data_IF_967234442033
#
_entry.id   IF_967234442033
#
_cell.length_a   1.000
_cell.length_b   1.000
_cell.length_c   1.000
_cell.angle_alpha   90.00
_cell.angle_beta   90.00
_cell.angle_gamma   90.00
#
_symmetry.space_group_name_H-M   'P 1'
#
loop_
_entity.id
_entity.type
_entity.pdbx_description
1 polymer ?
#
# COMPACT_ATOMS: atom_id res chain seq x y z
N UNK A 1 -8.52 0.64 -27.62
CA UNK A 1 -6.87 1.34 -28.07
C UNK A 1 -6.15 0.06 -29.06
N UNK A 2 -5.84 -0.83 -29.67
CA UNK A 2 -4.74 -1.81 -29.54
C UNK A 2 -3.38 -1.38 -28.52
N UNK A 3 -3.11 -2.69 -28.12
CA UNK A 3 -1.83 -2.51 -27.14
C UNK A 3 -1.88 -2.12 -25.19
N UNK A 4 -3.22 -1.90 -25.52
CA UNK A 4 -4.09 -1.25 -23.83
C UNK A 4 -3.96 -2.39 -22.96
N UNK A 5 -3.48 -2.29 -22.38
CA UNK A 5 -3.17 -3.87 -20.85
C UNK A 5 -4.94 -3.69 -20.49
N UNK A 6 -5.41 -5.19 -20.52
CA UNK A 6 -6.53 -5.49 -20.05
C UNK A 6 -5.98 -6.54 -18.36
N UNK A 7 -6.40 -5.66 -17.72
CA UNK A 7 -6.10 -6.36 -16.15
C UNK A 7 -7.44 -6.72 -15.56
N UNK A 8 -7.03 -8.10 -14.78
CA UNK A 8 -8.24 -8.10 -13.78
C UNK A 8 -7.44 -9.04 -12.35
N UNK A 9 -8.58 -9.59 -11.87
CA UNK A 9 -8.08 -10.16 -10.72
C UNK A 9 -8.85 -11.47 -9.87
N UNK A 10 -8.28 -12.26 -9.46
CA UNK A 10 -9.52 -13.05 -8.32
C UNK A 10 -9.81 -14.04 -8.82
N UNK A 11 -9.24 -14.68 -10.05
CA UNK A 11 -9.65 -16.37 -10.46
C UNK A 11 -8.58 -17.41 -9.17
N UNK A 12 -9.44 -18.70 -9.44
CA UNK A 12 -8.94 -19.51 -8.96
C UNK A 12 -8.84 -20.69 -9.21
N UNK A 13 -7.71 -21.98 -8.96
CA UNK A 13 -8.09 -23.15 -9.81
C UNK A 13 -8.58 -23.94 -9.65
N UNK A 14 -9.69 -23.75 -8.08
CA UNK A 14 -10.61 -24.57 -7.29
C UNK A 14 -11.66 -24.28 -8.47
N UNK A 15 -11.87 -23.27 -8.93
CA UNK A 15 -13.13 -22.87 -9.93
C UNK A 15 -13.20 -22.81 -11.05
N UNK A 16 -11.86 -23.27 -12.18
CA UNK A 16 -11.99 -23.82 -13.11
C UNK A 16 -12.50 -25.07 -13.32
N UNK A 17 -13.41 -25.06 -14.76
CA UNK A 17 -14.09 -26.40 -14.68
C UNK A 17 -13.64 -27.73 -14.98
N UNK A 18 -12.43 -27.85 -15.78
CA UNK A 18 -11.51 -28.92 -15.40
C UNK A 18 -10.42 -29.38 -14.40
N UNK A 19 -10.52 -28.27 -13.66
CA UNK A 19 -9.54 -28.61 -12.26
C UNK A 19 -8.12 -28.47 -12.94
N UNK A 20 -7.75 -27.88 -14.23
CA UNK A 20 -6.84 -27.29 -14.77
C UNK A 20 -6.12 -26.01 -15.12
N UNK A 21 -5.08 -25.64 -14.97
CA UNK A 21 -4.95 -24.16 -15.04
C UNK A 21 -5.10 -24.00 -16.62
N UNK A 22 -5.49 -22.52 -16.89
CA UNK A 22 -5.58 -21.91 -17.89
C UNK A 22 -4.52 -21.65 -18.97
N UNK A 23 -4.87 -21.66 -20.04
CA UNK A 23 -3.72 -21.32 -21.13
C UNK A 23 -3.65 -19.97 -21.48
N UNK A 24 -2.24 -19.48 -22.24
CA UNK A 24 -1.92 -17.96 -22.70
C UNK A 24 -3.11 -18.05 -24.10
N UNK A 25 -3.56 -19.58 -24.48
CA UNK A 25 -4.10 -19.83 -25.83
C UNK A 25 -5.63 -19.14 -25.64
N UNK A 26 -6.12 -19.64 -24.49
CA UNK A 26 -7.27 -18.87 -23.72
C UNK A 26 -7.45 -17.80 -23.83
N UNK A 27 -6.40 -17.15 -23.49
CA UNK A 27 -6.87 -15.43 -23.70
C UNK A 27 -6.17 -14.41 -24.87
N UNK A 28 -5.66 -15.37 -26.15
CA UNK A 28 -5.00 -15.09 -27.06
C UNK A 28 -6.28 -15.44 -28.27
N UNK A 29 -7.35 -16.02 -27.82
CA UNK A 29 -9.16 -15.98 -28.47
C UNK A 29 -9.63 -14.74 -28.18
N UNK A 30 -9.31 -14.11 -26.81
CA UNK A 30 -10.30 -13.20 -26.42
C UNK A 30 -9.35 -11.91 -27.52
N UNK A 31 -8.15 -11.91 -27.46
CA UNK A 31 -7.26 -10.71 -28.09
C UNK A 31 -5.75 -10.96 -28.10
N UNK A 32 -5.20 -11.12 -29.51
CA UNK A 32 -4.07 -10.90 -29.70
C UNK A 32 -3.61 -9.86 -29.68
N UNK A 33 -4.29 -8.52 -29.53
CA UNK A 33 -3.63 -7.15 -29.64
C UNK A 33 -3.94 -6.77 -28.09
N UNK A 34 -4.09 -7.02 -27.44
CA UNK A 34 -3.75 -6.96 -25.68
C UNK A 34 -2.89 -7.21 -25.17
N UNK A 35 -2.37 -6.93 -24.49
CA UNK A 35 -1.62 -8.17 -23.45
C UNK A 35 -2.71 -7.67 -22.19
N UNK A 36 -2.25 -8.89 -21.26
CA UNK A 36 -3.59 -9.67 -20.42
C UNK A 36 -2.72 -10.00 -19.63
N UNK A 37 -3.22 -9.84 -18.15
CA UNK A 37 -2.55 -10.21 -16.76
C UNK A 37 -3.67 -10.12 -15.86
N UNK A 38 -3.70 -11.55 -15.33
CA UNK A 38 -4.76 -11.64 -14.44
C UNK A 38 -4.08 -12.57 -12.90
N UNK A 39 -4.04 -12.03 -12.08
CA UNK A 39 -2.97 -12.16 -11.07
C UNK A 39 -4.32 -12.81 -10.45
N UNK A 40 -4.15 -14.25 -9.52
CA UNK A 40 -4.80 -15.32 -8.49
C UNK A 40 -6.18 -14.59 -7.58
N UNK A 41 -7.03 -14.89 -6.84
CA UNK A 41 -7.49 -14.20 -5.54
C UNK A 41 -5.99 -13.90 -4.39
N UNK A 42 -4.51 -15.23 -4.71
CA UNK A 42 -4.02 -14.89 -3.48
C UNK A 42 -2.81 -13.54 -4.08
N UNK A 43 -2.71 -13.56 -5.51
CA UNK A 43 -1.49 -12.76 -6.14
C UNK A 43 -0.06 -13.51 -6.11
N UNK A 44 -0.17 -14.69 -5.46
CA UNK A 44 0.76 -15.58 -5.59
C UNK A 44 1.25 -16.36 -7.18
N UNK A 45 0.02 -16.47 -8.07
CA UNK A 45 -0.33 -16.77 -9.83
C UNK A 45 -0.74 -15.94 -10.49
N UNK A 46 -0.67 -15.77 -11.68
CA UNK A 46 -0.75 -15.21 -12.36
C UNK A 46 -1.52 -15.89 -13.56
N UNK A 47 -2.22 -15.35 -14.50
CA UNK A 47 -2.52 -15.74 -15.87
C UNK A 47 -2.05 -14.94 -17.11
N UNK A 48 -1.32 -15.36 -18.19
CA UNK A 48 -1.29 -14.20 -18.63
C UNK A 48 -1.22 -14.66 -20.34
N UNK A 49 -1.66 -13.67 -21.58
CA UNK A 49 -1.56 -14.34 -22.65
C UNK A 49 -0.19 -14.22 -23.28
N UNK A 50 -0.03 -14.74 -24.68
CA UNK A 50 1.17 -14.90 -25.48
C UNK A 50 2.10 -13.08 -25.35
N UNK A 51 0.96 -12.42 -26.02
CA UNK A 51 1.63 -10.86 -25.97
C UNK A 51 1.81 -10.20 -24.67
N UNK A 52 1.60 -10.22 -23.33
CA UNK A 52 2.12 -10.03 -22.31
C UNK A 52 2.95 -10.69 -21.96
N UNK A 53 3.64 -11.82 -22.48
CA UNK A 53 4.80 -12.79 -21.87
C UNK A 53 5.90 -12.40 -23.02
N UNK A 54 5.81 -11.99 -24.58
CA UNK A 54 6.66 -11.49 -24.96
C UNK A 54 7.10 -10.09 -24.77
N UNK A 55 6.11 -9.22 -24.63
CA UNK A 55 6.40 -7.81 -24.13
C UNK A 55 7.33 -8.26 -22.41
N UNK A 56 7.30 -9.37 -21.42
CA UNK A 56 7.94 -9.26 -20.79
C UNK A 56 9.43 -10.02 -21.05
N UNK A 57 9.45 -10.38 -22.02
CA UNK A 57 10.77 -10.82 -22.32
C UNK A 57 10.89 -12.32 -22.08
N UNK A 58 9.60 -12.94 -22.13
CA UNK A 58 9.56 -14.59 -21.58
C UNK A 58 9.52 -15.11 -22.96
N UNK A 59 10.13 -16.07 -22.93
CA UNK A 59 9.95 -17.43 -23.57
C UNK A 59 10.03 -18.86 -24.08
N UNK A 60 10.03 -19.63 -24.64
CA UNK A 60 9.69 -21.01 -24.10
C UNK A 60 11.39 -21.29 -22.82
N UNK A 61 12.47 -20.96 -23.15
CA UNK A 61 13.80 -20.85 -22.95
C UNK A 61 14.07 -19.99 -21.88
N UNK A 62 12.85 -19.15 -21.52
CA UNK A 62 13.27 -18.13 -20.52
C UNK A 62 13.61 -18.95 -18.91
N UNK A 63 14.92 -18.68 -18.32
CA UNK A 63 15.15 -19.65 -16.85
C UNK A 63 14.15 -19.32 -15.52
N UNK A 64 13.57 -19.77 -15.32
CA UNK A 64 13.03 -19.54 -13.99
C UNK A 64 13.30 -18.33 -13.30
N UNK A 65 12.92 -17.48 -12.43
CA UNK A 65 13.47 -16.62 -11.78
C UNK A 65 13.52 -17.22 -9.81
N UNK A 66 14.95 -16.77 -9.44
CA UNK A 66 14.80 -17.10 -7.83
C UNK A 66 13.86 -16.50 -7.04
N UNK A 67 12.81 -17.60 -6.31
CA UNK A 67 11.43 -17.90 -5.88
C UNK A 67 10.36 -18.05 -6.68
N UNK A 68 10.32 -18.25 -8.00
CA UNK A 68 9.35 -18.32 -8.80
C UNK A 68 9.11 -19.12 -9.96
N UNK A 69 8.41 -18.88 -10.96
CA UNK A 69 8.22 -19.93 -11.58
C UNK A 69 7.35 -19.87 -13.04
N UNK A 70 7.82 -20.29 -13.98
CA UNK A 70 7.41 -19.95 -15.34
C UNK A 70 6.69 -21.21 -15.73
N UNK A 71 5.38 -22.06 -15.66
CA UNK A 71 4.66 -22.99 -15.91
C UNK A 71 5.00 -23.16 -17.19
N UNK A 72 5.38 -24.56 -17.32
CA UNK A 72 5.49 -24.97 -19.03
C UNK A 72 5.18 -26.21 -19.31
N UNK A 73 4.35 -26.34 -20.97
CA UNK A 73 3.44 -27.56 -20.71
C UNK A 73 4.62 -28.77 -21.32
N UNK A 74 4.16 -29.77 -21.78
CA UNK A 74 4.86 -31.13 -21.82
C UNK A 74 5.62 -30.64 -22.94
N UNK A 75 5.65 -30.33 -24.11
CA UNK A 75 6.28 -29.62 -25.19
C UNK A 75 7.20 -28.54 -24.50
N UNK A 76 7.71 -28.30 -23.15
CA UNK A 76 8.27 -27.02 -23.01
C UNK A 76 8.09 -25.94 -23.64
N UNK A 77 6.40 -25.79 -23.84
CA UNK A 77 6.35 -24.42 -24.22
C UNK A 77 5.97 -23.38 -22.74
N UNK A 78 6.28 -22.23 -22.67
CA UNK A 78 5.61 -21.24 -21.38
C UNK A 78 3.89 -21.26 -21.68
N UNK A 79 2.96 -22.01 -20.38
CA UNK A 79 1.88 -21.94 -20.53
C UNK A 79 0.97 -20.92 -20.34
N UNK A 80 1.63 -19.54 -19.64
CA UNK A 80 0.53 -17.93 -19.34
C UNK A 80 0.71 -17.93 -18.23
N UNK A 81 1.03 -19.11 -17.18
CA UNK A 81 1.23 -19.49 -15.88
C UNK A 81 2.21 -18.83 -15.05
N UNK A 82 2.16 -18.14 -14.34
CA UNK A 82 3.36 -17.62 -13.60
C UNK A 82 3.17 -18.08 -11.99
N UNK A 83 4.02 -18.40 -11.38
CA UNK A 83 4.48 -18.37 -9.45
C UNK A 83 5.07 -17.22 -9.22
N UNK A 84 4.90 -16.70 -8.29
CA UNK A 84 5.57 -16.25 -7.06
C UNK A 84 6.40 -14.99 -7.80
N UNK A 85 7.49 -14.99 -7.77
CA UNK A 85 8.71 -13.60 -8.41
C UNK A 85 8.12 -13.61 -10.33
N UNK A 86 8.18 -15.28 -10.68
CA UNK A 86 7.50 -14.89 -12.02
C UNK A 86 6.57 -14.07 -12.55
N UNK A 87 5.37 -14.15 -11.05
CA UNK A 87 4.04 -12.78 -11.55
C UNK A 87 4.91 -11.52 -11.83
N UNK A 88 6.03 -11.34 -10.85
CA UNK A 88 6.48 -9.85 -11.36
C UNK A 88 7.24 -9.68 -12.46
N UNK A 89 8.00 -10.35 -13.39
CA UNK A 89 8.66 -10.47 -14.58
C UNK A 89 7.27 -9.62 -15.45
N UNK A 90 5.84 -10.29 -15.41
CA UNK A 90 5.15 -9.11 -16.07
C UNK A 90 4.17 -8.11 -15.20
N UNK A 91 4.15 -8.05 -14.12
CA UNK A 91 3.69 -7.07 -13.95
C UNK A 91 4.30 -5.94 -13.66
N UNK A 92 5.67 -5.70 -13.19
CA UNK A 92 6.61 -5.11 -13.36
C UNK A 92 6.88 -4.38 -14.74
N UNK A 93 5.94 -4.30 -15.66
CA UNK A 93 6.08 -3.89 -17.21
C UNK A 93 4.60 -3.04 -17.62
N UNK A 94 3.52 -3.87 -16.71
CA UNK A 94 2.26 -3.55 -16.94
C UNK A 94 2.56 -1.11 -16.55
N UNK A 95 1.69 -0.67 -17.42
CA UNK A 95 1.41 0.76 -17.17
C UNK A 95 1.50 1.52 -15.42
N UNK A 96 1.65 1.91 -14.87
CA UNK A 96 0.79 2.22 -13.81
C UNK A 96 -0.41 3.38 -14.61
N UNK A 97 -1.50 3.53 -13.79
CA UNK A 97 -2.73 4.08 -14.32
C UNK A 97 -2.34 5.38 -14.93
N UNK A 98 -2.59 6.59 -15.45
CA UNK A 98 -2.72 7.95 -15.50
C UNK A 98 -3.16 8.74 -14.21
N UNK A 99 -3.20 9.54 -13.93
CA UNK A 99 -3.95 10.35 -13.13
C UNK A 99 -5.46 10.74 -13.74
N UNK A 100 -5.70 10.33 -14.92
CA UNK A 100 -7.25 10.53 -15.64
C UNK A 100 -8.08 8.78 -15.26
N UNK A 101 -6.60 8.12 -15.92
CA UNK A 101 -7.61 6.63 -15.44
C UNK A 101 -7.53 6.52 -13.79
N UNK A 102 -6.61 6.92 -13.10
CA UNK A 102 -7.21 6.48 -11.68
C UNK A 102 -8.42 7.45 -11.02
N UNK A 103 -8.51 8.81 -11.81
CA UNK A 103 -10.27 9.27 -11.61
C UNK A 103 -11.14 8.32 -12.20
N UNK A 104 -11.09 7.63 -12.93
CA UNK A 104 -12.22 7.00 -13.51
C UNK A 104 -12.46 6.16 -12.37
N UNK A 105 -10.81 5.54 -12.30
CA UNK A 105 -11.25 3.92 -11.33
C UNK A 105 -11.80 4.60 -10.06
N UNK A 106 -11.38 5.68 -9.72
CA UNK A 106 -12.06 6.48 -8.29
C UNK A 106 -13.37 6.25 -8.48
N UNK A 107 -14.27 6.48 -9.50
CA UNK A 107 -15.66 6.82 -9.96
C UNK A 107 -16.32 5.90 -9.45
N UNK A 108 -15.70 4.64 -10.03
CA UNK A 108 -16.16 3.24 -9.79
C UNK A 108 -16.32 2.95 -7.79
N UNK A 109 -15.05 3.06 -7.62
CA UNK A 109 -14.43 3.10 -6.78
C UNK A 109 -15.89 3.22 -5.24
N UNK A 110 -16.09 4.51 -5.64
CA UNK A 110 -16.82 5.70 -4.88
C UNK A 110 -18.30 4.76 -4.12
N UNK A 111 -18.68 4.51 -5.65
CA UNK A 111 -20.21 3.65 -5.33
C UNK A 111 -20.01 2.30 -4.81
N UNK A 112 -18.93 1.60 -5.00
CA UNK A 112 -18.46 0.61 -3.96
C UNK A 112 -18.49 0.56 -2.21
N UNK A 113 -18.11 1.93 -2.67
CA UNK A 113 -17.90 2.48 -0.89
C UNK A 113 -19.03 2.92 -0.36
N UNK A 114 -20.16 3.50 -1.25
CA UNK A 114 -21.51 3.90 -0.76
C UNK A 114 -22.41 2.37 -0.35
N UNK A 115 -22.73 1.50 -2.04
CA UNK A 115 -22.74 0.26 -1.49
C UNK A 115 -22.38 -0.41 -0.15
N UNK A 116 -21.19 -0.08 0.72
CA UNK A 116 -21.03 -0.68 1.86
C UNK A 116 -20.90 0.59 3.10
N UNK A 117 -21.84 1.83 2.99
CA UNK A 117 -22.05 2.74 3.76
C UNK A 117 -20.72 3.53 3.98
N UNK A 118 -19.65 3.71 3.68
CA UNK A 118 -18.63 4.04 3.88
C UNK A 118 -18.42 5.79 3.32
N UNK A 119 -18.46 6.64 3.56
CA UNK A 119 -18.80 8.48 3.27
C UNK A 119 -17.67 9.09 3.53
N UNK A 120 -16.13 8.35 3.93
CA UNK A 120 -14.88 9.27 3.94
C UNK A 120 -13.51 8.13 3.97
N UNK A 121 -12.77 8.34 3.85
CA UNK A 121 -11.65 7.25 3.99
C UNK A 121 -10.10 8.02 4.11
N UNK A 122 -9.30 7.52 4.59
CA UNK A 122 -7.68 8.11 4.74
C UNK A 122 -7.27 7.52 3.57
N UNK A 123 -6.49 8.23 2.65
CA UNK A 123 -5.73 8.31 1.79
C UNK A 123 -4.10 8.20 2.08
N UNK A 124 -3.40 7.09 1.48
CA UNK A 124 -1.89 6.85 1.97
C UNK A 124 -1.13 6.53 0.31
N UNK A 125 -1.67 6.69 -0.75
CA UNK A 125 -1.35 6.57 -1.80
C UNK A 125 0.04 7.72 -2.30
N UNK A 126 0.21 8.14 -3.32
CA UNK A 126 1.65 8.97 -3.88
C UNK A 126 0.63 10.30 -4.75
N UNK A 127 1.04 11.26 -5.41
CA UNK A 127 1.01 12.17 -6.01
C UNK A 127 0.08 12.13 -6.86
N UNK A 128 -0.06 10.63 -7.31
CA UNK A 128 -1.05 10.92 -8.81
C UNK A 128 -2.39 10.59 -8.40
N UNK A 129 -2.20 9.78 -7.20
CA UNK A 129 -4.17 9.63 -6.20
C UNK A 129 -4.13 10.72 -6.09
N UNK A 130 -3.16 11.64 -5.94
CA UNK A 130 -4.05 12.94 -4.99
C UNK A 130 -4.29 14.13 -6.13
N UNK A 131 -3.57 14.06 -7.25
CA UNK A 131 -3.54 14.66 -8.46
C UNK A 131 -5.57 14.39 -9.16
N UNK A 132 -5.58 12.69 -8.82
CA UNK A 132 -6.66 12.18 -9.20
C UNK A 132 -8.33 12.96 -8.78
N UNK A 133 -7.75 12.91 -7.17
CA UNK A 133 -8.49 13.30 -5.60
C UNK A 133 -8.92 14.92 -6.16
N UNK A 134 -7.81 15.71 -6.36
CA UNK A 134 -7.82 17.12 -6.59
C UNK A 134 -8.92 16.91 -7.84
N UNK A 135 -8.45 16.35 -9.00
CA UNK A 135 -9.51 16.81 -10.14
C UNK A 135 -10.97 16.77 -10.58
N UNK A 136 -11.32 15.07 -9.68
CA UNK A 136 -12.65 14.72 -8.65
C UNK A 136 -13.57 15.81 -7.94
N UNK A 137 -12.45 16.70 -7.06
CA UNK A 137 -13.27 17.32 -6.33
C UNK A 137 -13.55 18.70 -7.27
N UNK A 138 -12.46 19.34 -7.51
CA UNK A 138 -12.43 20.22 -8.37
C UNK A 138 -14.03 20.25 -9.82
N UNK A 139 -14.55 19.09 -10.21
CA UNK A 139 -15.08 19.02 -11.25
C UNK A 139 -16.84 18.52 -10.19
N UNK A 140 -16.37 18.58 -8.87
CA UNK A 140 -18.27 18.15 -7.89
C UNK A 140 -18.05 16.75 -7.84
N UNK A 141 -17.53 15.98 -8.39
CA UNK A 141 -17.12 14.63 -8.45
C UNK A 141 -16.88 13.70 -7.85
N UNK A 142 -16.19 14.10 -6.87
CA UNK A 142 -15.62 13.47 -5.43
C UNK A 142 -16.68 13.21 -4.18
N UNK A 143 -17.03 12.05 -4.18
CA UNK A 143 -18.81 11.65 -3.36
C UNK A 143 -17.95 11.29 -2.06
N UNK A 144 -16.66 11.08 -1.90
CA UNK A 144 -16.25 10.82 -0.29
C UNK A 144 -15.02 11.64 0.12
N UNK A 145 -15.51 12.02 1.64
CA UNK A 145 -14.48 12.40 2.15
C UNK A 145 -13.01 12.24 2.35
N UNK A 146 -12.32 13.07 1.84
CA UNK A 146 -11.19 12.38 1.95
C UNK A 146 -9.98 12.80 2.47
N UNK A 147 -8.80 12.63 3.78
CA UNK A 147 -8.00 12.86 4.69
C UNK A 147 -6.86 12.11 3.46
N UNK A 148 -6.31 12.91 2.99
CA UNK A 148 -5.06 12.38 2.09
C UNK A 148 -3.55 13.07 3.05
N UNK A 149 -2.93 11.49 3.34
CA UNK A 149 -1.83 11.83 3.94
C UNK A 149 -0.35 11.75 3.05
N UNK A 150 0.92 12.37 3.23
CA UNK A 150 1.62 12.58 2.79
C UNK A 150 2.61 11.86 3.17
N UNK A 151 3.57 11.14 1.93
CA UNK A 151 4.48 10.44 2.33
C UNK A 151 5.74 10.82 3.29
N UNK A 152 6.58 10.48 3.63
CA UNK A 152 7.73 11.33 4.35
C UNK A 152 8.70 11.32 3.91
N UNK A 153 8.72 10.84 2.50
CA UNK A 153 9.75 11.31 1.89
C UNK A 153 9.45 12.79 1.46
N UNK A 154 8.53 13.75 1.28
CA UNK A 154 7.61 14.78 0.85
C UNK A 154 7.64 15.73 2.27
N UNK A 155 7.91 15.22 3.21
CA UNK A 155 8.25 16.07 4.30
C UNK A 155 8.22 17.30 4.02
N UNK A 156 9.97 17.67 3.46
CA UNK A 156 10.70 18.81 3.51
C UNK A 156 9.99 19.85 2.32
N UNK A 157 9.22 19.35 1.59
CA UNK A 157 8.47 19.87 0.49
C UNK A 157 6.86 20.34 1.02
N UNK A 158 6.30 20.02 1.48
CA UNK A 158 5.09 19.90 2.51
C UNK A 158 5.22 21.56 3.48
N UNK A 159 6.16 21.13 4.15
CA UNK A 159 6.56 22.35 5.23
C UNK A 159 7.16 23.23 4.43
N UNK A 160 7.73 23.62 3.29
CA UNK A 160 8.54 24.59 2.63
C UNK A 160 7.26 25.07 1.31
N UNK A 161 5.89 24.62 1.55
CA UNK A 161 4.70 25.36 0.87
C UNK A 161 4.00 25.79 2.13
N UNK A 162 4.29 25.72 3.26
CA UNK A 162 2.87 25.72 4.16
C UNK A 162 2.20 24.83 4.46
N UNK A 163 2.01 23.95 4.06
CA UNK A 163 0.81 22.68 4.50
C UNK A 163 1.16 22.39 5.67
N UNK A 164 -0.46 22.35 6.29
CA UNK A 164 -0.65 21.69 8.21
C UNK A 164 -1.84 20.50 7.58
N UNK A 165 -1.75 19.99 8.57
CA UNK A 165 -3.18 19.13 8.98
C UNK A 165 -3.95 19.51 9.11
N UNK A 166 -5.11 19.14 8.30
CA UNK A 166 -6.50 20.00 8.06
C UNK A 166 -6.80 20.94 6.78
N UNK A 167 -5.73 21.12 6.06
CA UNK A 167 -5.47 22.04 5.13
C UNK A 167 -6.39 21.53 3.85
N UNK A 168 -7.28 22.28 3.40
CA UNK A 168 -8.50 22.37 2.37
C UNK A 168 -9.89 22.11 2.94
N UNK A 169 -10.97 21.25 2.82
CA UNK A 169 -12.37 21.88 2.85
C UNK A 169 -13.02 20.18 3.41
N UNK A 170 -14.50 20.38 3.39
CA UNK A 170 -14.73 19.02 3.76
C UNK A 170 -14.77 17.90 2.98
N UNK A 171 -14.37 18.22 1.90
CA UNK A 171 -14.27 16.97 0.67
C UNK A 171 -12.83 16.22 0.50
N UNK A 172 -12.18 17.21 0.70
CA UNK A 172 -10.85 16.92 0.89
C UNK A 172 -10.06 17.89 1.26
N UNK A 173 -9.29 17.46 2.32
CA UNK A 173 -7.96 17.28 3.37
C UNK A 173 -6.74 17.40 3.40
N UNK A 174 -5.61 17.71 3.77
CA UNK A 174 -4.38 17.30 4.15
C UNK A 174 -4.39 16.54 5.12
N UNK A 175 -4.31 15.01 5.33
CA UNK A 175 -3.69 14.51 6.83
C UNK A 175 -2.47 14.53 7.59
N UNK A 176 -1.95 13.65 7.74
CA UNK A 176 -0.19 14.05 8.31
C UNK A 176 0.62 13.62 6.85
N UNK A 177 1.44 13.51 7.95
CA UNK A 177 2.88 12.19 7.87
C UNK A 177 2.39 11.09 7.83
N UNK A 178 3.03 10.64 6.45
CA UNK A 178 3.13 8.51 6.74
C UNK A 178 4.40 8.28 6.56
N UNK A 179 4.88 7.64 8.03
CA UNK A 179 5.25 6.90 7.90
C UNK A 179 5.54 4.99 8.08
N UNK A 180 6.57 4.34 7.33
CA UNK A 180 6.62 2.94 8.32
C UNK A 180 7.69 2.77 8.76
N UNK A 181 6.99 2.68 10.15
CA UNK A 181 8.34 1.67 11.16
C UNK A 181 8.35 0.50 10.59
N UNK A 182 7.91 -0.34 10.40
CA UNK A 182 8.02 -2.25 10.11
C UNK A 182 7.29 -2.68 8.30
N UNK A 183 7.73 -3.95 8.60
CA UNK A 183 6.58 -4.79 7.38
C UNK A 183 5.85 -5.22 8.41
N UNK A 184 5.59 -6.53 7.70
CA UNK A 184 4.62 -7.41 7.91
C UNK A 184 4.60 -8.57 8.71
N UNK A 185 3.71 -9.06 9.42
CA UNK A 185 3.87 -10.92 10.42
C UNK A 185 3.62 -11.53 9.07
N UNK A 186 2.71 -11.80 7.47
CA UNK A 186 2.86 -12.86 6.68
C UNK A 186 4.17 -12.95 6.51
N UNK A 187 5.21 -12.36 6.11
CA UNK A 187 6.19 -12.78 5.35
C UNK A 187 7.40 -12.65 6.29
N UNK A 188 7.03 -12.42 7.78
CA UNK A 188 7.76 -12.16 8.92
C UNK A 188 8.92 -11.15 8.64
N UNK A 189 8.36 -9.62 8.26
CA UNK A 189 8.96 -8.74 8.26
C UNK A 189 8.67 -7.42 9.76
N UNK A 190 7.46 -7.79 10.08
CA UNK A 190 7.56 -7.02 11.40
C UNK A 190 7.99 -6.76 12.50
N UNK A 191 9.05 -5.81 13.20
CA UNK A 191 9.50 -5.62 13.57
C UNK A 191 9.13 -6.33 15.49
N UNK A 192 9.61 -7.31 15.60
CA UNK A 192 9.26 -8.08 17.51
C UNK A 192 10.54 -7.62 18.23
N UNK A 193 10.02 -8.04 19.57
CA UNK A 193 11.15 -7.83 20.37
C UNK A 193 11.95 -9.28 20.53
N UNK A 194 10.97 -9.97 20.60
CA UNK A 194 11.18 -11.57 20.51
C UNK A 194 11.52 -12.16 19.33
N UNK A 195 12.45 -13.05 18.97
CA UNK A 195 12.92 -13.59 17.50
C UNK A 195 11.64 -14.02 16.85
N UNK A 196 11.18 -14.36 15.79
CA UNK A 196 10.28 -14.97 15.09
C UNK A 196 10.22 -16.33 15.26
N UNK A 197 9.31 -17.34 15.80
CA UNK A 197 9.85 -18.56 15.85
C UNK A 197 10.32 -19.53 14.79
N UNK A 198 11.52 -19.99 15.18
CA UNK A 198 12.16 -21.00 14.57
C UNK A 198 12.92 -20.67 14.01
N UNK A 199 12.93 -19.10 14.10
CA UNK A 199 14.09 -17.92 13.60
C UNK A 199 15.26 -16.89 14.36
N UNK A 200 15.85 -17.54 15.45
CA UNK A 200 16.55 -17.29 16.32
C UNK A 200 16.82 -15.81 16.00
N UNK A 201 17.56 -15.68 14.96
CA UNK A 201 18.28 -14.42 14.79
C UNK A 201 17.26 -13.05 13.81
N UNK A 202 15.86 -13.67 13.24
CA UNK A 202 15.02 -12.77 12.72
C UNK A 202 13.98 -12.57 13.54
N UNK A 203 13.86 -10.73 14.15
CA UNK A 203 12.88 -10.01 14.52
C UNK A 203 12.70 -9.10 13.85
N UNK A 204 12.56 -9.34 12.54
CA UNK A 204 12.12 -8.11 11.63
C UNK A 204 12.75 -7.24 10.65
N UNK A 205 12.27 -6.56 10.17
CA UNK A 205 13.05 -5.23 9.84
C UNK A 205 12.48 -3.94 10.34
N UNK A 206 13.35 -2.84 10.65
CA UNK A 206 13.31 -1.73 10.97
C UNK A 206 13.22 -0.82 9.44
N UNK A 207 11.81 -0.40 8.52
CA UNK A 207 11.95 -0.31 7.81
C UNK A 207 12.28 1.70 8.07
N UNK A 208 11.95 2.25 8.84
CA UNK A 208 12.10 3.66 9.29
C UNK A 208 12.48 3.25 10.82
N UNK A 209 14.08 3.63 11.54
CA UNK A 209 14.48 3.33 12.93
C UNK A 209 13.70 4.30 13.74
N UNK A 210 13.61 3.85 15.36
CA UNK A 210 13.34 5.16 16.46
C UNK A 210 14.06 6.56 16.55
N UNK A 211 15.22 6.56 15.92
CA UNK A 211 15.82 7.82 15.67
C UNK A 211 15.25 8.98 14.23
N UNK A 212 15.25 7.91 13.42
CA UNK A 212 14.61 8.60 12.08
C UNK A 212 12.82 9.19 12.68
N UNK A 213 12.28 8.26 12.81
CA UNK A 213 10.94 8.34 13.72
C UNK A 213 11.16 9.70 14.26
N UNK A 214 11.97 9.60 15.12
CA UNK A 214 11.65 11.02 16.25
C UNK A 214 11.93 12.02 15.20
N UNK A 215 12.95 12.12 14.66
CA UNK A 215 13.47 13.44 13.96
C UNK A 215 12.42 13.77 12.50
N UNK A 216 11.88 12.80 12.11
CA UNK A 216 10.61 13.30 11.38
C UNK A 216 9.62 13.57 12.00
N UNK A 217 8.96 12.97 13.03
CA UNK A 217 8.04 13.20 13.76
C UNK A 217 8.07 14.40 14.59
N UNK A 218 9.16 14.85 15.38
CA UNK A 218 9.45 16.04 15.87
C UNK A 218 9.54 17.24 14.75
N UNK A 219 9.91 17.19 13.52
CA UNK A 219 9.52 18.28 12.64
C UNK A 219 8.67 18.08 12.14
N UNK A 220 7.47 17.19 11.28
CA UNK A 220 6.44 17.43 11.65
C UNK A 220 5.80 17.93 11.86
N UNK A 221 5.38 17.66 13.52
CA UNK A 221 4.77 18.58 14.37
C UNK A 221 5.38 19.83 15.14
N UNK A 222 6.45 19.99 14.67
CA UNK A 222 6.83 21.97 14.96
C UNK A 222 6.33 22.46 13.89
N UNK A 223 5.74 21.71 13.00
CA UNK A 223 5.49 22.59 11.46
C UNK A 223 3.55 22.80 11.48
N UNK A 224 3.02 21.84 12.61
CA UNK A 224 1.76 21.59 12.31
C UNK A 224 1.01 20.75 11.64
N UNK A 225 1.69 19.48 11.60
CA UNK A 225 1.09 18.34 10.38
C UNK A 225 1.27 17.09 11.78
N UNK A 226 0.55 16.55 12.16
CA UNK A 226 0.30 15.30 12.52
C UNK A 226 1.27 14.27 11.55
N UNK A 227 1.23 12.70 12.71
CA UNK A 227 1.91 11.95 12.22
C UNK A 227 1.01 10.90 11.82
N UNK A 228 1.71 9.87 11.09
CA UNK A 228 0.64 8.68 10.91
C UNK A 228 1.75 7.30 10.61
N UNK A 229 2.17 6.51 11.54
CA UNK A 229 3.35 5.28 11.65
C UNK A 229 2.01 4.18 11.45
N UNK A 230 2.57 3.63 10.40
CA UNK A 230 2.28 2.03 10.24
C UNK A 230 2.92 1.24 11.09
N UNK A 231 2.44 0.44 11.95
CA UNK A 231 3.60 -0.36 12.78
C UNK A 231 2.79 -1.60 13.26
N UNK A 232 2.97 -2.80 13.02
CA UNK A 232 2.62 -4.23 13.13
C UNK A 232 2.98 -4.78 13.94
N UNK A 233 4.49 -4.95 14.70
CA UNK A 233 5.06 -5.82 15.60
C UNK A 233 5.20 -5.40 17.10
N UNK A 234 5.57 -6.09 18.53
CA UNK A 234 5.13 -5.08 19.43
C UNK A 234 6.90 -4.21 19.47
N UNK A 235 7.52 -4.78 18.96
CA UNK A 235 9.18 -3.54 19.13
C UNK A 235 8.62 -2.10 18.38
N UNK A 236 7.93 -2.35 16.61
CA UNK A 236 7.96 -1.20 16.34
C UNK A 236 6.58 -0.33 17.01
N UNK A 237 5.69 -0.91 17.54
CA UNK A 237 4.78 -0.27 17.99
C UNK A 237 5.07 0.34 19.80
N UNK A 238 6.08 0.08 20.50
CA UNK A 238 6.88 -0.01 21.49
C UNK A 238 7.49 1.64 21.17
N UNK A 239 8.29 1.31 19.87
CA UNK A 239 9.34 2.84 19.57
C UNK A 239 8.70 3.81 19.56
N UNK A 240 7.31 3.43 18.48
CA UNK A 240 6.59 4.75 18.10
C UNK A 240 5.99 5.46 19.12
N UNK A 241 5.52 4.43 20.19
CA UNK A 241 5.03 5.02 21.16
C UNK A 241 6.04 5.92 21.89
N UNK A 242 7.50 5.92 22.15
CA UNK A 242 8.11 6.64 23.07
C UNK A 242 8.31 7.96 22.05
N UNK A 243 8.83 7.43 20.97
CA UNK A 243 8.49 8.62 19.94
C UNK A 243 7.66 9.72 20.08
N UNK A 244 5.56 9.28 20.13
CA UNK A 244 4.87 10.04 20.31
C UNK A 244 4.92 10.52 21.92
N UNK A 245 5.52 10.11 22.72
CA UNK A 245 5.47 10.32 24.26
C UNK A 245 6.40 11.63 24.23
N UNK A 246 7.37 11.88 23.31
CA UNK A 246 8.67 12.82 22.93
C UNK A 246 7.76 14.20 22.22
N UNK A 247 7.21 13.33 21.69
CA UNK A 247 6.80 14.74 20.49
C UNK A 247 5.72 15.38 21.40
N UNK A 248 4.70 14.57 22.10
CA UNK A 248 3.97 14.92 23.16
C UNK A 248 4.53 16.00 24.21
N UNK A 249 5.72 15.85 24.80
CA UNK A 249 6.53 16.69 25.51
C UNK A 249 7.19 18.32 24.73
N UNK A 250 6.87 17.89 23.67
CA UNK A 250 7.50 19.24 23.16
C UNK A 250 6.31 19.67 22.49
N UNK A 251 5.52 19.43 22.16
CA UNK A 251 4.19 19.85 21.93
C UNK A 251 3.32 20.82 23.23
N UNK A 252 3.72 20.23 24.07
CA UNK A 252 3.30 20.95 25.86
C UNK A 252 4.13 21.89 26.10
N UNK A 253 5.17 21.67 25.46
CA UNK A 253 6.44 23.27 25.95
C UNK A 253 5.65 24.25 24.88
N UNK A 254 5.39 23.93 23.61
CA UNK A 254 4.76 25.44 22.94
C UNK A 254 3.36 25.53 23.48
N UNK A 255 2.81 24.83 24.76
CA UNK A 255 1.77 24.90 24.90
C UNK A 255 0.55 24.63 24.29
N UNK A 256 0.49 23.31 23.37
CA UNK A 256 -0.41 22.83 22.33
C UNK A 256 -0.77 21.77 23.08
N UNK A 257 -2.02 21.89 22.80
CA UNK A 257 -3.17 20.68 23.40
C UNK A 257 -3.03 19.23 22.69
N UNK A 258 -2.82 17.91 22.53
CA UNK A 258 -2.92 16.37 22.24
C UNK A 258 -3.63 16.54 21.42
N UNK A 259 -4.80 17.63 21.61
CA UNK A 259 -5.99 17.33 20.24
C UNK A 259 -5.91 18.03 19.29
N UNK A 260 -4.44 19.11 18.93
CA UNK A 260 -4.42 19.69 18.04
C UNK A 260 -3.87 18.81 16.55
N UNK A 261 -2.95 18.39 17.34
CA UNK A 261 -2.47 17.45 15.86
C UNK A 261 -2.98 15.76 16.73
N UNK A 262 -3.66 15.28 15.85
CA UNK A 262 -4.15 13.80 15.53
C UNK A 262 -3.41 12.89 15.30
N UNK A 263 -2.42 12.30 15.92
CA UNK A 263 -1.03 11.10 15.56
C UNK A 263 -1.87 10.12 15.71
N UNK A 264 -1.48 9.47 14.68
CA UNK A 264 -2.20 7.95 14.95
C UNK A 264 -1.28 6.58 14.10
N UNK A 265 -1.39 5.25 14.81
CA UNK A 265 -0.82 4.25 14.47
C UNK A 265 -1.78 3.05 13.63
N UNK A 266 -1.32 2.86 12.76
CA UNK A 266 -1.66 1.85 11.85
C UNK A 266 -1.90 0.89 11.87
N UNK A 267 -2.39 -0.26 12.03
CA UNK A 267 -2.05 -1.43 11.92
C UNK A 267 -2.09 -1.67 14.00
N UNK A 268 -1.83 -1.52 14.55
CA UNK A 268 -1.80 -1.91 16.20
C UNK A 268 -1.67 -3.01 16.34
N UNK A 269 -1.53 -4.22 15.40
CA UNK A 269 -1.55 -5.46 15.60
C UNK A 269 -0.88 -6.53 16.65
N UNK A 270 0.00 -5.98 16.98
CA UNK A 270 0.92 -6.74 18.12
C UNK A 270 1.19 -5.60 19.15
N UNK A 271 0.73 -5.32 21.02
CA UNK A 271 1.22 -4.82 21.31
C UNK A 271 1.81 -5.36 22.18
N UNK A 272 3.03 -4.82 23.13
CA UNK A 272 3.88 -5.57 24.42
C UNK A 272 2.48 -4.69 25.67
N UNK A 273 2.44 -6.18 26.50
CA UNK A 273 1.83 -5.63 27.35
C UNK A 273 2.03 -4.51 28.51
N UNK A 274 3.04 -3.86 28.00
CA UNK A 274 3.33 -2.68 29.05
C UNK A 274 2.88 -1.59 28.21
N UNK A 275 2.51 -1.48 26.71
CA UNK A 275 1.81 -0.17 25.95
C UNK A 275 0.61 -0.78 25.81
N UNK A 276 -0.20 -1.46 26.39
CA UNK A 276 -1.64 -1.24 26.14
C UNK A 276 -2.38 -0.18 26.59
N UNK A 277 -1.95 0.45 27.42
CA UNK A 277 -2.49 1.53 27.85
C UNK A 277 -2.02 3.14 27.18
N UNK A 278 -0.85 3.18 26.30
CA UNK A 278 0.08 4.37 26.11
C UNK A 278 -0.87 5.02 24.82
N UNK A 279 -1.67 4.40 23.96
CA UNK A 279 -1.90 5.20 23.50
C UNK A 279 -3.33 6.07 23.90
N UNK A 280 -3.62 5.85 24.36
CA UNK A 280 -5.40 6.58 25.33
C UNK A 280 -4.46 7.68 26.07
N UNK A 281 -3.59 7.32 26.95
CA UNK A 281 -2.65 8.32 27.62
C UNK A 281 -2.05 9.47 26.92
N UNK A 282 -1.74 9.29 25.73
CA UNK A 282 -1.07 9.84 24.71
C UNK A 282 -2.05 10.82 23.77
N UNK A 283 -2.88 10.16 24.00
CA UNK A 283 -4.02 10.38 22.73
C UNK A 283 -3.44 10.51 22.00
N UNK A 284 -3.50 9.07 21.32
CA UNK A 284 -2.84 9.02 19.65
C UNK A 284 -4.16 8.01 19.40
N UNK A 285 -4.17 8.23 17.88
CA UNK A 285 -5.42 6.91 17.31
C UNK A 285 -5.19 5.78 17.02
N UNK A 286 -5.67 5.15 17.24
CA UNK A 286 -4.81 2.79 17.02
C UNK A 286 -6.15 3.33 15.79
N UNK A 287 -5.62 2.66 14.30
CA UNK A 287 -6.61 2.63 13.27
C UNK A 287 -6.31 1.40 12.22
#
# INVERSE_FOLDING_TARGET
EPGKWVLGRGWTLAIMPDGEFPTAAMLDEISTQHPMIFPDKSGHAAWANSLALRLAGITDSTPDPDGGQIVRDAAGKATGILFETGVHMVRNIVPNPTTAELADMMRVAQQKCWEGGLIGLHDFDDRDCFLALQSLHQNGELGLRMVKNIPQARLDYAIGVGLQSGFGDDWLRIGGIKIFADGALGPRTALMIAPYEGEPNNYGIAVTDKEEMMAISSKASANGLSVTVHAIGDKANHDILDVYEAVRGEEAARGESPRKLRHRIEHVQVLHADDLNRLAQLNVIAS
#
